data_IF_777022390058
#
_entry.id   IF_777022390058
#
_cell.length_a   1.000
_cell.length_b   1.000
_cell.length_c   1.000
_cell.angle_alpha   90.00
_cell.angle_beta   90.00
_cell.angle_gamma   90.00
#
_symmetry.space_group_name_H-M   'P 1'
#
loop_
_entity.id
_entity.type
_entity.pdbx_description
1 polymer ?
#
# COMPACT_ATOMS: atom_id res chain seq x y z
N UNK A 1 0.06 17.00 6.76
CA UNK A 1 -1.54 18.25 7.04
C UNK A 1 -3.01 17.20 5.90
N UNK A 2 -2.90 17.10 4.63
CA UNK A 2 -3.59 16.49 3.31
C UNK A 2 -4.64 15.42 4.02
N UNK A 3 -3.91 14.24 4.67
CA UNK A 3 -4.66 13.15 5.07
C UNK A 3 -5.47 13.66 6.70
N UNK A 4 -4.60 14.27 7.10
CA UNK A 4 -5.40 14.75 8.63
C UNK A 4 -6.71 15.35 8.37
N UNK A 5 -6.30 16.45 7.15
CA UNK A 5 -7.82 17.27 6.79
C UNK A 5 -8.58 16.41 6.07
N UNK A 6 -8.30 15.52 5.55
CA UNK A 6 -9.71 14.91 4.81
C UNK A 6 -9.90 13.53 6.51
N UNK A 7 -10.06 13.86 7.37
CA UNK A 7 -10.62 12.94 8.42
C UNK A 7 -9.88 11.89 8.65
N UNK A 8 -8.61 11.41 8.10
CA UNK A 8 -7.88 10.39 8.63
C UNK A 8 -6.98 11.00 10.23
N UNK A 9 -6.54 10.02 10.70
CA UNK A 9 -6.03 9.36 12.17
C UNK A 9 -4.22 10.47 11.90
N UNK A 10 -3.69 9.79 12.67
CA UNK A 10 -2.32 9.70 12.41
C UNK A 10 -1.64 8.96 11.11
N UNK A 11 -0.64 9.42 10.18
CA UNK A 11 -0.10 8.64 9.82
C UNK A 11 0.61 7.15 10.20
N UNK A 12 0.75 6.00 10.10
CA UNK A 12 0.85 4.83 10.47
C UNK A 12 2.24 4.58 10.11
N UNK A 13 2.67 4.72 8.78
CA UNK A 13 3.54 4.03 8.33
C UNK A 13 5.16 4.11 9.00
N UNK A 14 5.19 3.39 9.37
CA UNK A 14 6.71 2.75 9.93
C UNK A 14 7.88 2.66 8.94
N UNK A 15 8.85 3.60 9.53
CA UNK A 15 9.74 3.89 8.61
C UNK A 15 11.36 3.48 9.05
N UNK A 16 12.22 2.32 9.22
CA UNK A 16 12.75 1.64 9.37
C UNK A 16 13.89 0.87 9.17
N UNK A 17 15.34 0.49 9.15
CA UNK A 17 16.40 -0.16 8.41
C UNK A 17 15.55 -1.40 8.01
N UNK A 18 16.12 -2.37 6.88
CA UNK A 18 16.00 -3.48 6.69
C UNK A 18 16.66 -4.20 7.18
N UNK A 19 16.38 -5.15 8.06
CA UNK A 19 17.38 -6.31 8.90
C UNK A 19 17.04 -7.54 8.22
N UNK A 20 15.97 -7.87 8.17
CA UNK A 20 16.17 -9.29 6.66
C UNK A 20 14.86 -9.12 6.03
N UNK A 21 15.02 -9.66 4.63
CA UNK A 21 13.88 -9.82 4.02
C UNK A 21 13.73 -11.39 3.63
N UNK A 22 12.15 -11.88 3.87
CA UNK A 22 12.01 -13.46 3.73
C UNK A 22 11.08 -13.62 2.41
N UNK A 23 11.34 -14.29 1.64
CA UNK A 23 10.26 -14.69 0.43
C UNK A 23 8.91 -15.23 0.83
N UNK A 24 7.71 -14.69 0.27
CA UNK A 24 6.78 -15.59 0.76
C UNK A 24 6.68 -17.10 -0.47
N UNK A 25 5.83 -17.77 -0.03
CA UNK A 25 5.75 -18.95 -1.22
C UNK A 25 5.83 -18.65 -2.12
N UNK A 26 5.97 -19.72 -3.26
CA UNK A 26 6.03 -19.27 -4.81
C UNK A 26 4.29 -19.03 -5.41
N UNK A 27 2.94 -19.35 -4.60
CA UNK A 27 1.69 -19.24 -4.78
C UNK A 27 1.74 -17.63 -4.51
N UNK A 28 1.99 -17.00 -3.60
CA UNK A 28 2.10 -15.61 -3.77
C UNK A 28 2.68 -14.79 -4.92
N UNK A 29 3.89 -15.41 -5.36
CA UNK A 29 4.68 -14.56 -6.30
C UNK A 29 3.87 -14.23 -7.58
N UNK A 30 3.99 -13.06 -8.47
CA UNK A 30 3.05 -12.61 -9.46
C UNK A 30 1.76 -13.32 -8.91
N UNK A 31 0.72 -13.04 -8.11
CA UNK A 31 -0.48 -13.74 -7.36
C UNK A 31 -1.68 -13.62 -8.40
N UNK A 32 -1.55 -11.69 -8.71
CA UNK A 32 -2.82 -11.23 -9.28
C UNK A 32 -2.61 -11.23 -10.67
N UNK A 33 -1.29 -11.33 -11.45
CA UNK A 33 -1.34 -11.58 -12.90
C UNK A 33 -1.45 -13.33 -13.42
N UNK A 34 -1.38 -14.19 -12.03
CA UNK A 34 -1.72 -15.87 -11.74
C UNK A 34 -3.02 -15.69 -12.08
N UNK A 35 -3.48 -14.98 -11.01
CA UNK A 35 -5.66 -14.75 -11.25
C UNK A 35 -6.28 -13.69 -11.28
N UNK A 36 -6.13 -13.21 -12.55
CA UNK A 36 -6.93 -11.92 -13.23
C UNK A 36 -8.55 -11.39 -12.30
N UNK A 37 -8.76 -12.21 -12.27
CA UNK A 37 -10.30 -11.91 -11.08
C UNK A 37 -10.36 -12.26 -9.86
N UNK A 38 -8.50 -12.11 -9.16
CA UNK A 38 -7.90 -11.92 -7.93
C UNK A 38 -8.13 -10.64 -7.12
N UNK A 39 -8.72 -10.80 -6.15
CA UNK A 39 -9.01 -9.50 -5.14
C UNK A 39 -8.11 -9.13 -4.11
N UNK A 40 -7.17 -7.81 -4.39
CA UNK A 40 -6.31 -7.17 -3.80
C UNK A 40 -6.61 -6.52 -2.02
N UNK A 41 -7.96 -5.86 -2.51
CA UNK A 41 -8.54 -5.42 -1.56
C UNK A 41 -8.06 -3.51 -0.94
N UNK A 42 -7.15 -3.07 -2.28
CA UNK A 42 -6.41 -1.53 -1.76
C UNK A 42 -7.84 -0.70 -2.15
N UNK A 43 -8.66 -0.13 -1.26
CA UNK A 43 -9.08 1.31 -1.90
C UNK A 43 -8.29 2.65 -1.60
N UNK A 44 -7.24 2.58 -1.14
CA UNK A 44 -6.02 3.80 -1.09
C UNK A 44 -6.92 4.85 -0.33
N UNK A 45 -6.40 6.42 -0.38
CA UNK A 45 -6.82 7.45 0.66
C UNK A 45 -8.01 8.48 -0.23
N UNK A 46 -8.32 8.28 -1.51
CA UNK A 46 -8.79 9.00 -2.53
C UNK A 46 -8.50 10.50 -2.37
N UNK A 47 -7.41 11.03 -2.13
CA UNK A 47 -6.56 12.36 -1.82
C UNK A 47 -5.51 12.73 -2.86
N UNK A 48 -5.55 13.74 -3.51
CA UNK A 48 -4.82 14.30 -5.11
C UNK A 48 -3.56 14.28 -4.09
N UNK A 49 -2.18 13.92 -5.17
CA UNK A 49 -0.56 14.04 -4.37
C UNK A 49 -0.58 15.72 -4.91
N UNK A 50 -0.35 16.50 -4.44
CA UNK A 50 0.01 17.67 -4.66
C UNK A 50 0.87 18.21 -5.42
N UNK A 51 1.89 17.46 -6.01
CA UNK A 51 3.11 17.49 -6.38
C UNK A 51 3.28 17.73 -7.41
N UNK A 52 1.70 17.39 -8.54
CA UNK A 52 1.35 17.14 -9.65
C UNK A 52 0.15 18.36 -9.91
N UNK A 53 0.47 19.35 -9.40
CA UNK A 53 -0.71 20.43 -9.32
C UNK A 53 0.50 21.75 -9.77
#
# INVERSE_FOLDING_TARGET
EVLKSAGYGGITTEIASLERFYYGEDYHQQYLAKNPGGYCGIGGTGVTCPIAV
#
